data_IF_569634091804
#
_entry.id   IF_569634091804
#
_cell.length_a   1.000
_cell.length_b   1.000
_cell.length_c   1.000
_cell.angle_alpha   90.00
_cell.angle_beta   90.00
_cell.angle_gamma   90.00
#
_symmetry.space_group_name_H-M   'P 1'
#
loop_
_entity.id
_entity.type
_entity.pdbx_description
1 polymer ?
#
# COMPACT_ATOMS: atom_id res chain seq x y z
N UNK A 1 3.45 -12.47 -10.12
CA UNK A 1 4.64 -12.91 -9.46
C UNK A 1 4.55 -12.57 -7.91
N UNK A 2 4.91 -14.23 -7.09
CA UNK A 2 5.00 -14.27 -5.62
C UNK A 2 6.30 -14.11 -4.85
N UNK A 3 6.19 -13.54 -4.14
CA UNK A 3 7.87 -13.45 -2.92
C UNK A 3 7.67 -14.69 -1.82
N UNK A 4 8.60 -15.15 -2.05
CA UNK A 4 8.88 -16.18 -1.64
C UNK A 4 10.21 -16.15 -0.05
N UNK A 5 9.26 -15.87 1.07
CA UNK A 5 9.74 -15.96 2.40
C UNK A 5 10.37 -17.47 3.34
N UNK A 6 11.22 -18.08 2.66
CA UNK A 6 11.37 -19.50 3.56
C UNK A 6 12.20 -18.93 4.19
N UNK A 7 13.40 -18.47 4.90
CA UNK A 7 14.15 -18.20 6.14
C UNK A 7 13.76 -16.74 6.22
N UNK A 8 15.14 -16.23 7.60
CA UNK A 8 14.67 -15.15 8.39
C UNK A 8 15.52 -13.97 7.11
N UNK A 9 16.57 -14.54 6.55
CA UNK A 9 17.11 -13.57 5.27
C UNK A 9 15.81 -12.83 4.63
N UNK A 10 14.45 -13.29 4.14
CA UNK A 10 13.54 -12.76 4.33
C UNK A 10 13.17 -11.70 4.36
N UNK A 11 13.61 -10.85 5.53
CA UNK A 11 13.03 -10.00 6.05
C UNK A 11 14.54 -8.68 5.66
N UNK A 12 15.68 -9.01 4.83
CA UNK A 12 16.12 -8.30 4.11
C UNK A 12 15.74 -8.29 2.74
N UNK A 13 15.31 -8.85 1.74
CA UNK A 13 14.57 -8.61 0.73
C UNK A 13 13.90 -7.31 -0.12
N UNK A 14 14.37 -6.71 -0.99
CA UNK A 14 13.88 -5.35 -1.40
C UNK A 14 12.87 -5.63 -1.34
N UNK A 15 11.68 -6.35 -1.69
CA UNK A 15 9.99 -5.68 -1.95
C UNK A 15 10.10 -5.82 0.04
N UNK A 16 10.67 -6.90 0.43
CA UNK A 16 9.92 -6.27 2.35
C UNK A 16 10.32 -4.99 2.64
N UNK A 17 11.97 -4.68 2.67
CA UNK A 17 12.43 -3.65 2.77
C UNK A 17 11.85 -2.80 2.27
N UNK A 18 11.56 -2.37 1.01
CA UNK A 18 10.77 -1.36 0.61
C UNK A 18 9.45 -1.00 0.87
N UNK A 19 8.65 -2.40 1.11
CA UNK A 19 7.24 -2.40 1.92
C UNK A 19 7.20 -1.60 3.14
N UNK A 20 8.34 -2.45 4.32
CA UNK A 20 8.20 -1.51 5.36
C UNK A 20 8.92 -0.14 5.58
N UNK A 21 9.70 0.32 4.74
CA UNK A 21 9.99 2.11 4.23
C UNK A 21 8.95 2.83 3.49
N UNK A 22 7.74 2.24 2.90
CA UNK A 22 6.48 2.88 2.79
C UNK A 22 5.30 2.95 3.75
N UNK A 23 5.40 1.67 4.16
CA UNK A 23 5.24 1.59 5.69
C UNK A 23 5.21 2.89 6.47
N UNK A 24 6.26 3.29 6.87
CA UNK A 24 6.68 4.43 7.91
C UNK A 24 5.95 5.71 7.18
N UNK A 25 5.49 5.58 5.92
CA UNK A 25 4.57 7.25 5.73
C UNK A 25 3.34 6.87 5.91
N UNK A 26 2.68 5.68 6.33
CA UNK A 26 1.25 5.79 6.41
C UNK A 26 0.73 5.71 7.33
N UNK A 27 -0.52 6.64 7.19
CA UNK A 27 -0.86 6.80 9.13
C UNK A 27 -2.66 6.12 8.77
N UNK A 28 -2.65 5.88 10.34
CA UNK A 28 -4.25 5.63 10.56
C UNK A 28 -5.11 6.38 10.25
N UNK A 29 -6.48 6.03 10.05
CA UNK A 29 -7.46 6.89 10.39
C UNK A 29 -8.58 6.59 11.84
N UNK A 30 -9.01 7.83 12.16
CA UNK A 30 -9.68 7.56 13.33
C UNK A 30 -8.93 7.73 14.89
N UNK A 31 -9.49 7.45 15.51
CA UNK A 31 -9.16 7.51 16.81
C UNK A 31 -8.08 6.02 17.78
N UNK A 32 -8.67 4.93 16.56
CA UNK A 32 -8.33 3.55 17.18
C UNK A 32 -7.82 3.05 16.18
N UNK A 33 -6.73 1.60 16.20
CA UNK A 33 -6.22 0.98 15.66
C UNK A 33 -6.69 -0.27 16.36
N UNK A 34 -7.06 -1.19 15.57
CA UNK A 34 -7.18 -2.96 15.45
C UNK A 34 -5.92 -3.96 15.51
N UNK A 35 -5.09 -4.31 15.91
CA UNK A 35 -4.50 -5.02 15.53
C UNK A 35 -4.48 -6.74 15.05
N UNK A 36 -4.70 -7.00 14.18
CA UNK A 36 -4.96 -8.42 13.52
C UNK A 36 -3.86 -9.11 13.37
N UNK A 37 -3.73 -10.79 13.45
CA UNK A 37 -2.91 -11.20 13.02
C UNK A 37 -3.06 -11.47 11.64
N UNK A 38 -1.76 -11.62 10.79
CA UNK A 38 -2.17 -12.34 9.46
C UNK A 38 -2.54 -13.53 9.24
N UNK A 39 -3.01 -14.01 7.71
CA UNK A 39 -3.39 -14.93 7.24
C UNK A 39 -2.78 -15.77 6.09
N UNK A 40 -2.88 -17.38 6.15
CA UNK A 40 -2.45 -18.21 5.17
C UNK A 40 -3.04 -17.97 3.61
N UNK A 41 -4.13 -16.99 3.33
CA UNK A 41 -4.75 -17.04 2.18
C UNK A 41 -4.79 -15.46 2.25
N UNK A 42 -4.70 -15.28 1.10
CA UNK A 42 -4.29 -13.39 0.87
C UNK A 42 -5.43 -13.28 -0.63
N UNK A 43 -5.50 -12.25 -0.59
CA UNK A 43 -5.97 -10.67 0.65
C UNK A 43 -6.39 -11.56 1.92
N UNK A 44 -5.91 -10.91 2.67
CA UNK A 44 -6.76 -11.54 4.28
C UNK A 44 -7.76 -11.38 4.71
N UNK A 45 -8.59 -10.16 4.24
CA UNK A 45 -9.74 -10.17 3.87
C UNK A 45 -11.11 -11.23 3.45
N UNK A 46 -10.28 -12.10 2.61
CA UNK A 46 -10.90 -13.63 1.78
C UNK A 46 -10.92 -14.93 2.60
N UNK A 47 -9.82 -14.61 3.80
CA UNK A 47 -9.66 -15.75 5.31
C UNK A 47 -10.68 -15.88 5.85
N UNK A 48 -11.08 -17.07 6.40
CA UNK A 48 -11.98 -17.81 7.15
C UNK A 48 -11.70 -16.52 8.11
N UNK A 49 -10.43 -16.45 9.44
CA UNK A 49 -9.89 -15.93 10.39
C UNK A 49 -10.77 -14.43 10.32
N UNK A 50 -10.05 -13.72 8.84
CA UNK A 50 -10.54 -12.43 9.03
C UNK A 50 -12.00 -12.01 8.23
N UNK A 51 -12.83 -12.86 7.49
CA UNK A 51 -14.16 -12.74 7.32
C UNK A 51 -14.58 -12.85 8.86
N UNK A 52 -14.64 -13.71 9.97
CA UNK A 52 -14.77 -13.66 11.29
C UNK A 52 -14.57 -12.02 11.94
N UNK A 53 -13.24 -11.41 11.84
CA UNK A 53 -13.12 -10.30 12.32
C UNK A 53 -13.49 -9.40 11.84
N UNK A 54 -14.11 -9.66 10.59
CA UNK A 54 -14.65 -7.77 9.79
C UNK A 54 -16.07 -7.60 9.86
N UNK A 55 -16.99 -9.14 10.75
CA UNK A 55 -17.88 -8.64 11.46
C UNK A 55 -17.90 -7.89 12.56
N UNK A 56 -17.15 -7.74 12.67
CA UNK A 56 -16.64 -6.74 14.07
C UNK A 56 -15.79 -5.10 14.14
N UNK A 57 -14.76 -5.59 13.24
CA UNK A 57 -13.76 -4.51 13.11
C UNK A 57 -13.99 -3.41 11.86
N UNK A 58 -14.83 -4.03 10.85
CA UNK A 58 -15.02 -2.95 9.61
C UNK A 58 -15.44 -1.19 9.78
N UNK A 59 -15.41 -1.17 10.71
CA UNK A 59 -16.22 0.15 11.21
C UNK A 59 -14.46 1.01 11.50
N UNK A 60 -13.67 0.25 12.13
CA UNK A 60 -12.57 0.90 12.94
C UNK A 60 -11.48 0.50 11.72
N UNK A 61 -9.76 1.31 11.86
CA UNK A 61 -8.73 1.40 11.22
C UNK A 61 -8.26 -0.39 11.68
N UNK A 62 -7.90 -1.12 10.61
CA UNK A 62 -7.59 -2.25 10.60
C UNK A 62 -5.86 -2.38 10.15
N UNK A 63 -4.92 -2.74 11.41
CA UNK A 63 -3.69 -3.24 10.92
C UNK A 63 -2.98 -4.68 11.40
N UNK A 64 -3.08 -5.08 10.08
CA UNK A 64 -2.41 -6.82 10.27
C UNK A 64 -0.83 -6.81 10.55
N UNK A 65 -1.13 -6.87 10.84
CA UNK A 65 0.57 -8.02 12.00
C UNK A 65 1.00 -8.90 11.10
N UNK A 66 2.13 -9.10 10.65
CA UNK A 66 2.87 -9.69 9.43
C UNK A 66 4.12 -9.89 9.15
N UNK A 67 5.07 -10.95 9.11
CA UNK A 67 6.43 -11.06 8.57
C UNK A 67 6.53 -11.55 6.99
N UNK A 68 7.77 -10.79 6.81
CA UNK A 68 8.63 -10.41 6.99
C UNK A 68 8.21 -8.80 6.73
N UNK A 69 7.00 -8.49 6.87
CA UNK A 69 6.41 -7.10 5.92
C UNK A 69 6.25 -6.15 7.30
N UNK A 70 6.17 -7.07 8.49
CA UNK A 70 6.10 -5.87 9.57
C UNK A 70 4.61 -5.83 9.72
N UNK A 71 3.96 -4.42 9.14
CA UNK A 71 1.97 -4.25 9.02
C UNK A 71 2.08 -4.09 7.60
N UNK A 72 0.69 -3.79 7.87
CA UNK A 72 -0.22 -3.70 6.46
C UNK A 72 -1.73 -3.60 6.62
N UNK A 73 -1.73 -1.91 6.70
CA UNK A 73 -2.92 -1.98 6.93
C UNK A 73 -4.00 -2.18 6.01
N UNK A 74 -5.17 -2.32 6.20
CA UNK A 74 -6.23 -3.12 5.59
C UNK A 74 -6.28 -2.64 3.78
N UNK A 75 -6.83 -1.90 3.72
CA UNK A 75 -6.82 -0.91 2.76
C UNK A 75 -5.37 -1.18 1.27
N UNK A 76 -4.16 -1.29 1.66
CA UNK A 76 -3.58 -2.18 0.85
C UNK A 76 -3.03 -3.86 0.95
N UNK A 77 -4.09 -4.55 1.24
CA UNK A 77 -4.04 -5.64 1.09
C UNK A 77 -4.10 -6.69 0.26
N UNK A 78 -4.38 -5.46 -0.93
CA UNK A 78 -4.58 -6.07 -2.11
C UNK A 78 -3.27 -5.81 -3.16
N UNK A 79 -2.63 -4.69 -2.49
CA UNK A 79 -1.42 -4.63 -2.86
C UNK A 79 -0.42 -5.03 -3.04
N UNK A 80 0.74 -5.26 -4.22
CA UNK A 80 2.03 -5.83 -3.73
C UNK A 80 2.80 -5.96 -2.72
N UNK A 81 3.53 -6.29 -2.36
CA UNK A 81 3.55 -8.17 -2.28
C UNK A 81 2.73 -8.61 -1.17
N UNK A 82 1.91 -7.79 -0.58
CA UNK A 82 1.22 -8.19 0.68
C UNK A 82 -0.22 -9.39 0.35
N UNK A 83 -0.44 -9.21 -1.67
CA UNK A 83 -1.49 -9.71 -2.04
C UNK A 83 -0.45 -10.86 -2.86
N UNK A 84 0.80 -11.36 -2.47
CA UNK A 84 1.31 -12.68 -3.13
C UNK A 84 2.84 -13.03 -3.01
N UNK A 85 2.58 -13.22 -1.59
CA UNK A 85 3.53 -13.74 -0.62
C UNK A 85 3.34 -15.06 -0.33
N UNK A 86 4.25 -15.86 0.06
CA UNK A 86 4.58 -17.37 0.93
C UNK A 86 5.27 -17.29 1.87
N UNK A 87 4.79 -18.05 3.07
CA UNK A 87 5.94 -17.66 4.20
C UNK A 87 5.93 -19.39 4.51
N UNK A 88 7.05 -19.38 5.28
CA UNK A 88 7.00 -20.91 6.16
C UNK A 88 6.66 -20.73 7.37
N UNK A 89 5.55 -21.34 7.84
CA UNK A 89 4.52 -21.17 9.01
C UNK A 89 5.63 -21.94 9.88
N UNK A 90 6.81 -21.85 10.52
CA UNK A 90 7.16 -22.20 11.43
C UNK A 90 7.05 -21.80 12.73
N UNK A 91 5.89 -20.47 13.27
CA UNK A 91 5.82 -19.95 14.26
C UNK A 91 6.73 -19.39 15.37
N UNK A 92 7.32 -19.68 14.99
CA UNK A 92 8.87 -19.04 15.19
C UNK A 92 9.00 -17.53 14.96
N UNK A 93 9.49 -16.43 15.75
CA UNK A 93 10.05 -15.32 15.45
C UNK A 93 10.85 -14.75 16.04
N UNK A 94 12.10 -14.44 15.32
CA UNK A 94 12.84 -13.72 15.31
C UNK A 94 13.46 -12.65 16.32
N UNK A 95 14.62 -12.33 16.84
CA UNK A 95 14.28 -11.23 17.34
C UNK A 95 14.30 -9.88 16.30
N UNK A 96 14.67 -9.99 15.33
CA UNK A 96 15.08 -9.04 14.20
C UNK A 96 13.62 -8.54 13.55
N UNK A 97 12.64 -9.62 13.85
CA UNK A 97 11.29 -9.67 13.51
C UNK A 97 10.54 -9.12 13.99
N UNK A 98 10.78 -9.25 15.53
CA UNK A 98 10.11 -8.97 16.46
C UNK A 98 10.14 -7.11 16.29
N UNK A 99 11.43 -6.92 16.33
CA UNK A 99 12.18 -5.55 16.70
C UNK A 99 11.31 -4.79 15.14
N UNK A 100 12.02 -5.35 13.84
CA UNK A 100 11.64 -4.45 12.41
C UNK A 100 9.89 -3.70 12.92
N UNK A 101 8.75 -5.16 13.31
CA UNK A 101 7.40 -5.04 13.15
C UNK A 101 6.79 -4.38 13.69
N UNK A 102 7.54 -4.61 15.74
CA UNK A 102 7.58 -3.51 16.68
C UNK A 102 7.46 -1.71 16.32
N UNK A 103 8.85 -1.26 15.91
CA UNK A 103 8.90 0.07 15.68
C UNK A 103 8.19 0.38 14.63
N UNK A 104 7.38 -0.28 13.36
CA UNK A 104 6.40 -0.10 12.51
C UNK A 104 5.32 -0.07 13.53
N UNK A 105 5.26 -0.70 14.48
CA UNK A 105 3.67 -0.57 15.17
C UNK A 105 3.71 0.60 15.64
N UNK A 106 4.92 1.18 16.65
CA UNK A 106 4.69 2.04 17.47
C UNK A 106 4.19 3.37 16.49
N UNK A 107 5.26 3.60 15.84
CA UNK A 107 5.52 4.38 14.21
C UNK A 107 3.76 4.99 13.76
N UNK A 108 3.53 3.52 13.40
CA UNK A 108 1.71 4.04 12.67
C UNK A 108 0.46 3.77 13.71
N UNK A 109 0.81 3.81 15.30
CA UNK A 109 -0.20 3.85 15.91
C UNK A 109 0.22 4.80 17.33
N UNK A 110 1.22 5.33 16.54
CA UNK A 110 1.48 6.75 17.55
C UNK A 110 0.18 7.88 17.80
N UNK A 111 -0.07 8.13 19.17
CA UNK A 111 -1.68 8.82 19.39
C UNK A 111 -2.53 8.07 19.24
N UNK A 112 -2.99 6.70 19.19
CA UNK A 112 -3.90 6.10 18.93
C UNK A 112 -4.13 5.11 19.80
N UNK A 113 -5.38 4.69 20.55
CA UNK A 113 -6.10 4.04 21.01
C UNK A 113 -6.00 2.08 20.64
N UNK A 114 -5.26 1.26 20.92
CA UNK A 114 -4.80 0.01 20.24
C UNK A 114 -5.58 -1.05 21.14
N UNK A 115 -6.17 -1.17 19.98
CA UNK A 115 -6.80 -2.42 20.48
C UNK A 115 -6.53 -3.38 19.85
N UNK A 116 -5.65 -4.85 20.58
CA UNK A 116 -4.89 -6.21 19.99
C UNK A 116 -5.45 -7.30 20.00
N UNK A 117 -5.92 -7.85 19.00
CA UNK A 117 -6.28 -9.16 19.25
C UNK A 117 -5.56 -10.59 18.63
N UNK A 118 -4.08 -10.38 19.03
CA UNK A 118 -2.83 -11.01 18.84
C UNK A 118 -2.80 -11.84 19.41
N UNK A 119 -1.48 -12.51 19.63
CA UNK A 119 -0.78 -13.93 20.23
C UNK A 119 0.31 -14.38 19.69
N UNK A 120 1.37 -14.92 20.48
CA UNK A 120 2.88 -15.45 20.10
C UNK A 120 3.66 -13.87 19.38
N UNK A 121 4.40 -14.80 18.86
CA UNK A 121 5.35 -13.32 18.08
C UNK A 121 4.69 -12.16 17.58
N UNK A 122 3.35 -12.19 17.24
CA UNK A 122 2.59 -10.86 16.62
C UNK A 122 2.49 -9.98 18.05
N UNK A 123 1.89 -10.41 18.95
CA UNK A 123 1.85 -10.28 20.30
C UNK A 123 3.32 -9.41 21.22
N UNK A 124 4.15 -10.34 21.10
CA UNK A 124 5.44 -9.99 21.73
C UNK A 124 6.20 -8.70 20.97
N UNK A 125 5.59 -8.55 19.51
CA UNK A 125 6.39 -7.80 18.80
C UNK A 125 5.70 -6.41 18.78
N UNK A 126 4.62 -6.29 19.71
CA UNK A 126 3.63 -5.23 19.63
C UNK A 126 4.28 -4.67 21.71
N UNK A 127 4.33 -6.13 22.02
CA UNK A 127 4.66 -5.67 23.88
C UNK A 127 5.96 -4.84 24.06
N UNK A 128 6.84 -5.03 23.38
CA UNK A 128 8.41 -4.62 23.18
C UNK A 128 8.22 -3.37 22.57
N UNK A 129 7.35 -2.51 21.75
CA UNK A 129 7.55 -1.74 21.48
C UNK A 129 6.23 -0.53 21.88
N UNK A 130 5.37 -0.94 22.40
CA UNK A 130 3.61 -0.17 22.80
C UNK A 130 3.57 -0.50 23.83
N UNK A 131 3.92 0.60 25.03
CA UNK A 131 3.42 0.32 26.85
C UNK A 131 2.22 0.39 26.71
N UNK A 132 0.78 0.83 26.16
CA UNK A 132 -0.20 1.10 26.10
C UNK A 132 -0.91 0.53 25.28
N UNK A 133 -1.86 -0.47 25.20
CA UNK A 133 -2.69 -1.34 24.29
C UNK A 133 -3.36 -2.09 25.08
N UNK A 134 -4.55 -2.24 24.35
CA UNK A 134 -5.60 -3.66 25.25
C UNK A 134 -5.76 -4.53 24.33
N UNK A 135 -4.92 -5.87 24.62
CA UNK A 135 -4.85 -7.15 24.21
C UNK A 135 -6.13 -7.70 24.42
N UNK A 136 -7.20 -8.52 23.33
CA UNK A 136 -8.40 -8.77 23.59
C UNK A 136 -8.16 -10.22 23.54
N UNK A 137 -7.09 -11.07 23.00
CA UNK A 137 -7.17 -12.14 22.60
C UNK A 137 -6.89 -13.37 24.18
N UNK A 138 -7.34 -14.20 24.39
CA UNK A 138 -7.55 -14.93 24.63
C UNK A 138 -7.19 -16.09 24.76
N UNK A 139 -6.61 -16.79 25.61
CA UNK A 139 -6.10 -18.50 25.17
C UNK A 139 -5.02 -18.52 24.16
N UNK A 140 -4.61 -17.02 23.46
CA UNK A 140 -3.64 -17.69 22.21
C UNK A 140 -4.48 -17.80 21.08
N UNK A 141 -5.94 -17.96 21.10
CA UNK A 141 -6.52 -18.22 19.98
C UNK A 141 -7.70 -16.69 19.56
N UNK A 142 -6.98 -15.88 18.61
CA UNK A 142 -7.45 -15.00 17.84
C UNK A 142 -9.33 -15.04 17.65
N UNK A 143 -9.49 -16.29 17.26
CA UNK A 143 -10.68 -16.59 16.69
C UNK A 143 -11.93 -17.34 17.22
N UNK A 144 -11.49 -17.74 18.83
CA UNK A 144 -12.07 -18.01 19.69
C UNK A 144 -13.49 -17.40 20.09
N UNK A 145 -14.37 -17.75 20.54
CA UNK A 145 -15.74 -17.11 20.55
C UNK A 145 -15.33 -15.90 22.31
N UNK A 146 -14.45 -16.57 23.02
CA UNK A 146 -14.23 -15.39 23.79
C UNK A 146 -13.51 -13.93 23.46
N UNK A 147 -12.34 -14.90 22.68
CA UNK A 147 -11.52 -13.53 21.89
C UNK A 147 -12.10 -12.48 20.99
N UNK A 148 -13.37 -13.06 20.21
CA UNK A 148 -14.36 -12.16 19.31
C UNK A 148 -15.24 -11.57 20.08
N UNK A 149 -15.35 -12.36 21.30
CA UNK A 149 -16.80 -11.28 22.16
C UNK A 149 -15.69 -10.37 22.82
N UNK A 150 -14.89 -10.52 23.45
CA UNK A 150 -13.90 -9.55 23.78
C UNK A 150 -13.34 -8.36 23.25
N UNK A 151 -12.84 -8.44 21.85
CA UNK A 151 -13.19 -7.83 20.69
C UNK A 151 -13.88 -6.85 20.57
N UNK A 152 -15.34 -7.47 20.19
CA UNK A 152 -16.62 -6.36 20.07
C UNK A 152 -16.99 -5.64 21.13
N UNK A 153 -16.72 -6.19 22.56
CA UNK A 153 -16.94 -5.24 23.63
C UNK A 153 -15.77 -4.24 23.70
N UNK A 154 -14.86 -4.35 23.81
CA UNK A 154 -14.10 -3.67 23.57
C UNK A 154 -14.02 -2.01 22.90
N UNK A 155 -14.16 -2.70 21.27
CA UNK A 155 -14.08 -2.28 19.95
C UNK A 155 -15.19 -1.23 19.83
N UNK A 156 -16.58 -1.13 21.13
CA UNK A 156 -17.77 -0.18 21.48
C UNK A 156 -17.16 0.77 22.34
N UNK A 157 -16.30 0.63 22.76
CA UNK A 157 -15.72 1.99 23.58
C UNK A 157 -15.13 3.38 23.02
N UNK A 158 -15.11 2.64 21.45
CA UNK A 158 -14.01 3.35 20.35
C UNK A 158 -14.98 4.05 19.46
N UNK A 159 -14.63 4.93 18.68
CA UNK A 159 -15.20 5.89 17.67
C UNK A 159 -15.61 5.08 16.30
N UNK A 160 -16.59 5.04 15.82
CA UNK A 160 -16.58 4.26 14.60
C UNK A 160 -16.29 4.97 13.29
N UNK A 161 -15.85 4.80 12.13
CA UNK A 161 -15.74 6.05 11.28
C UNK A 161 -16.90 5.48 10.21
N UNK A 162 -17.31 6.67 9.62
CA UNK A 162 -17.64 6.66 8.77
C UNK A 162 -17.05 6.23 7.59
N UNK A 163 -18.20 5.32 6.50
CA UNK A 163 -17.14 4.77 5.56
C UNK A 163 -17.54 5.95 4.29
N UNK A 164 -17.71 6.37 4.25
CA UNK A 164 -17.37 7.44 2.98
C UNK A 164 -15.80 8.27 3.43
N UNK A 165 -15.81 8.23 4.44
CA UNK A 165 -13.95 8.64 4.72
C UNK A 165 -13.22 7.79 4.56
N UNK A 166 -13.94 6.41 5.39
CA UNK A 166 -12.50 4.88 5.44
C UNK A 166 -12.35 4.57 3.63
N UNK A 167 -13.52 4.79 2.87
CA UNK A 167 -13.25 4.79 1.17
C UNK A 167 -12.38 5.74 0.51
N UNK A 168 -12.44 7.14 1.00
CA UNK A 168 -11.55 8.35 1.29
C UNK A 168 -10.67 7.86 1.33
N UNK A 169 -10.03 7.52 2.11
CA UNK A 169 -8.62 7.09 3.04
C UNK A 169 -7.96 6.20 2.00
N UNK A 170 -8.84 4.69 2.09
CA UNK A 170 -8.57 3.71 1.21
C UNK A 170 -7.68 4.18 -0.14
N UNK A 171 -8.53 5.07 -0.74
CA UNK A 171 -8.04 5.40 -2.09
C UNK A 171 -6.74 5.72 -2.07
N UNK A 172 -6.78 7.16 -0.70
CA UNK A 172 -5.36 8.37 -0.79
C UNK A 172 -4.13 7.14 -0.23
N UNK A 173 -4.23 6.14 0.40
CA UNK A 173 -3.49 5.22 1.21
C UNK A 173 -2.86 4.96 0.65
N UNK A 174 -3.35 3.92 -1.02
CA UNK A 174 -3.38 3.50 -2.13
C UNK A 174 -2.24 4.34 -3.15
N UNK A 175 -2.77 5.96 -3.09
CA UNK A 175 -2.00 6.96 -3.81
C UNK A 175 -0.43 6.94 -3.19
N UNK A 176 -0.45 7.32 -1.97
CA UNK A 176 0.33 7.45 -0.77
C UNK A 176 1.40 6.69 -1.04
N UNK A 177 1.33 4.88 -1.12
CA UNK A 177 1.89 3.80 -1.41
C UNK A 177 2.68 3.87 -2.32
N UNK A 178 1.68 4.19 -3.42
CA UNK A 178 2.28 4.13 -4.95
C UNK A 178 3.29 4.77 -5.45
N UNK A 179 3.12 6.67 -5.11
CA UNK A 179 3.91 7.83 -5.64
C UNK A 179 4.30 8.31 -4.92
N UNK A 180 4.53 7.99 -3.18
CA UNK A 180 5.05 8.33 -2.07
C UNK A 180 4.56 9.34 -1.42
N UNK A 181 5.83 9.83 -0.99
CA UNK A 181 4.75 11.10 -0.07
C UNK A 181 4.01 12.00 -1.00
N UNK A 182 3.24 12.60 -0.58
CA UNK A 182 2.05 13.74 -0.68
C UNK A 182 1.43 13.04 -2.23
N UNK A 183 1.57 11.46 -2.24
CA UNK A 183 1.08 10.93 -3.19
C UNK A 183 -0.97 10.67 -2.75
N UNK A 184 -0.99 10.96 -1.91
CA UNK A 184 -2.43 10.86 -1.00
C UNK A 184 -2.72 12.31 -1.98
N UNK A 185 -2.61 12.81 -2.14
CA UNK A 185 -2.93 14.53 -2.93
C UNK A 185 -3.43 14.38 -4.74
N UNK A 186 -3.15 12.94 -4.89
CA UNK A 186 -3.51 12.36 -6.39
C UNK A 186 -5.08 12.34 -6.36
N UNK A 187 -5.02 11.84 -4.56
CA UNK A 187 -7.01 11.59 -5.00
C UNK A 187 -7.78 13.33 -4.27
N UNK A 188 -7.91 13.81 -5.38
CA UNK A 188 -8.82 15.18 -4.66
C UNK A 188 -10.37 14.82 -3.83
N UNK A 189 -11.12 15.28 -3.40
CA UNK A 189 -12.08 15.27 -2.20
C UNK A 189 -13.44 14.94 -2.76
N UNK A 190 -13.62 15.47 -4.08
CA UNK A 190 -14.80 15.62 -5.05
C UNK A 190 -14.93 14.06 -5.77
N UNK A 191 -13.57 13.07 -5.48
CA UNK A 191 -13.50 11.98 -6.21
C UNK A 191 -14.86 10.93 -6.11
N UNK A 192 -14.97 10.44 -7.35
CA UNK A 192 -16.09 9.91 -7.22
C UNK A 192 -15.61 8.44 -8.32
N UNK A 193 -15.88 7.02 -7.89
CA UNK A 193 -15.49 6.26 -8.16
C UNK A 193 -16.99 4.84 -8.94
N UNK A 194 -16.44 4.32 -10.03
CA UNK A 194 -17.27 3.95 -11.16
C UNK A 194 -16.77 2.44 -11.26
N UNK A 195 -17.82 1.34 -11.28
CA UNK A 195 -16.78 0.27 -11.65
C UNK A 195 -17.65 -0.87 -10.62
N UNK A 196 -17.87 -2.05 -11.27
CA UNK A 196 -18.01 -3.22 -10.30
C UNK A 196 -16.28 -3.61 -9.33
N UNK A 197 -15.65 -4.68 -10.25
CA UNK A 197 -14.35 -4.82 -9.65
C UNK A 197 -13.32 -4.28 -9.69
N UNK A 198 -13.03 -3.61 -10.79
CA UNK A 198 -11.96 -2.40 -11.01
C UNK A 198 -12.64 -0.75 -11.13
N UNK A 199 -12.04 0.05 -10.61
CA UNK A 199 -12.60 1.04 -10.22
C UNK A 199 -11.95 2.07 -11.03
N UNK A 200 -12.63 2.91 -11.61
CA UNK A 200 -12.30 4.43 -12.62
C UNK A 200 -12.51 5.02 -11.37
N UNK A 201 -11.53 6.06 -11.65
CA UNK A 201 -11.43 7.38 -10.46
C UNK A 201 -11.40 8.43 -11.48
N UNK A 202 -12.83 9.38 -11.40
CA UNK A 202 -13.30 10.30 -11.36
C UNK A 202 -13.20 11.61 -10.82
N UNK A 203 -12.74 12.39 -11.61
CA UNK A 203 -12.86 13.87 -10.59
C UNK A 203 -12.98 15.02 -11.34
N UNK A 204 -14.57 15.56 -11.58
CA UNK A 204 -15.00 16.65 -12.30
C UNK A 204 -15.28 16.48 -14.25
N UNK A 205 -15.69 15.09 -14.00
CA UNK A 205 -16.14 14.51 -15.24
C UNK A 205 -14.97 13.71 -16.14
N UNK A 206 -13.50 13.86 -15.30
CA UNK A 206 -12.54 13.41 -15.96
C UNK A 206 -11.80 12.08 -15.39
N UNK A 207 -11.53 10.93 -15.70
CA UNK A 207 -10.99 10.06 -15.24
C UNK A 207 -9.57 10.22 -15.10
N UNK A 208 -9.11 10.02 -13.69
CA UNK A 208 -7.84 10.29 -13.37
C UNK A 208 -6.87 8.88 -13.62
N UNK A 209 -7.27 7.83 -13.66
CA UNK A 209 -7.01 6.73 -13.39
C UNK A 209 -7.65 5.65 -13.33
N UNK A 210 -7.49 4.23 -13.63
CA UNK A 210 -7.94 3.01 -13.09
C UNK A 210 -7.78 2.42 -11.91
N UNK A 211 -8.13 2.50 -10.68
CA UNK A 211 -7.97 1.38 -9.51
C UNK A 211 -7.60 -0.24 -10.37
N UNK A 212 -6.56 -0.92 -10.55
CA UNK A 212 -6.80 -2.01 -11.20
C UNK A 212 -6.87 -2.90 -9.34
N UNK A 213 -8.30 -3.88 -8.95
CA UNK A 213 -8.15 -4.78 -7.90
C UNK A 213 -7.26 -6.09 -8.11
N UNK A 214 -6.86 -5.96 -9.34
CA UNK A 214 -6.07 -7.31 -9.11
C UNK A 214 -4.43 -6.95 -8.67
N UNK A 215 -4.36 -5.34 -8.56
CA UNK A 215 -2.65 -5.21 -8.44
C UNK A 215 -2.68 -4.53 -7.46
N UNK A 216 -3.61 -4.16 -6.76
CA UNK A 216 -4.22 -2.60 -5.75
C UNK A 216 -4.20 -1.51 -5.99
N UNK A 217 -3.47 -1.64 -7.15
CA UNK A 217 -2.41 -0.32 -7.71
C UNK A 217 -3.32 0.74 -9.04
N UNK A 218 -3.03 2.19 -8.95
CA UNK A 218 -3.62 2.76 -9.97
C UNK A 218 -3.38 2.15 -11.65
N UNK A 219 -3.85 2.60 -12.49
CA UNK A 219 -3.14 2.94 -13.91
C UNK A 219 -3.48 4.23 -14.07
N UNK A 220 -2.63 4.87 -14.65
CA UNK A 220 -2.74 6.57 -14.77
C UNK A 220 -3.73 6.56 -16.30
N UNK A 221 -4.55 7.76 -16.31
CA UNK A 221 -5.05 8.35 -17.86
C UNK A 221 -4.44 9.90 -17.67
N UNK A 222 -4.38 10.44 -18.67
CA UNK A 222 -3.66 11.88 -18.96
C UNK A 222 -4.05 12.79 -17.86
N UNK A 223 -5.23 13.17 -17.95
CA UNK A 223 -5.85 14.30 -16.87
C UNK A 223 -4.96 13.44 -15.20
N UNK A 224 -5.05 12.26 -15.13
CA UNK A 224 -3.83 11.74 -13.62
C UNK A 224 -2.63 12.38 -13.28
N UNK A 225 -2.00 12.32 -15.07
CA UNK A 225 -0.71 12.59 -15.33
C UNK A 225 -0.81 13.86 -15.20
N UNK A 226 -1.38 14.75 -15.30
CA UNK A 226 -1.43 16.19 -14.82
C UNK A 226 -0.89 16.95 -13.26
N UNK A 227 -2.14 15.72 -12.80
CA UNK A 227 -2.18 15.99 -11.41
C UNK A 227 -0.58 15.52 -10.40
N UNK A 228 -0.04 14.29 -11.12
CA UNK A 228 1.30 14.07 -10.70
C UNK A 228 2.58 14.69 -11.18
N UNK A 229 2.20 15.69 -12.33
CA UNK A 229 3.35 17.09 -12.68
C UNK A 229 2.83 18.20 -11.54
N UNK A 230 1.78 18.03 -11.01
CA UNK A 230 2.14 19.18 -9.92
C UNK A 230 2.54 18.72 -8.65
N UNK A 231 2.64 17.33 -8.64
CA UNK A 231 3.31 16.90 -7.43
C UNK A 231 4.86 16.85 -7.43
N UNK A 232 5.28 16.73 -8.80
CA UNK A 232 6.89 17.13 -9.50
C UNK A 232 7.11 15.38 -8.84
N UNK A 233 6.17 14.22 -9.23
CA UNK A 233 6.65 13.16 -8.63
C UNK A 233 6.45 12.32 -10.15
N UNK A 234 7.61 11.13 -10.39
CA UNK A 234 7.42 10.21 -11.58
C UNK A 234 7.43 11.10 -12.79
N UNK A 235 8.07 11.48 -12.93
CA UNK A 235 8.08 12.65 -14.30
C UNK A 235 9.14 11.68 -15.26
N UNK A 236 9.02 12.02 -16.20
CA UNK A 236 10.55 11.51 -17.49
C UNK A 236 10.57 12.44 -18.57
N UNK A 237 11.08 13.06 -18.48
CA UNK A 237 11.70 14.48 -19.63
C UNK A 237 12.14 13.88 -20.89
N UNK A 238 11.56 14.55 -22.34
CA UNK A 238 12.35 14.50 -23.45
C UNK A 238 11.79 15.63 -24.22
N UNK A 239 12.69 15.46 -25.48
CA UNK A 239 13.10 16.88 -26.29
C UNK A 239 12.28 16.61 -27.77
N UNK A 240 11.83 15.35 -28.17
CA UNK A 240 11.38 14.93 -29.07
C UNK A 240 10.21 14.84 -29.02
N UNK A 241 9.19 14.71 -30.22
CA UNK A 241 7.68 14.59 -30.93
C UNK A 241 7.29 12.70 -30.25
N UNK A 242 6.04 12.66 -29.81
CA UNK A 242 6.03 11.32 -29.10
C UNK A 242 5.14 10.61 -30.64
N UNK A 243 5.80 9.77 -31.50
CA UNK A 243 5.23 9.49 -32.53
C UNK A 243 4.42 7.97 -31.95
N UNK A 244 5.18 7.14 -31.23
CA UNK A 244 4.92 5.97 -30.86
C UNK A 244 4.42 5.91 -29.54
N UNK A 245 4.30 4.28 -29.03
CA UNK A 245 4.03 3.88 -27.77
C UNK A 245 5.31 3.08 -26.96
N UNK A 246 6.31 3.73 -27.53
CA UNK A 246 7.44 3.68 -26.63
C UNK A 246 8.33 4.88 -26.57
N UNK A 247 9.35 5.24 -25.69
CA UNK A 247 10.19 6.19 -24.98
C UNK A 247 11.21 4.85 -24.78
N UNK A 248 12.42 5.50 -25.80
CA UNK A 248 13.34 5.12 -25.65
C UNK A 248 14.64 5.18 -25.11
N UNK A 249 15.14 4.77 -24.20
CA UNK A 249 16.50 5.72 -23.33
C UNK A 249 17.11 6.63 -23.72
N UNK A 250 17.82 6.83 -25.07
CA UNK A 250 18.41 8.38 -25.74
C UNK A 250 17.67 8.83 -26.29
N UNK A 251 16.23 8.75 -25.95
CA UNK A 251 15.53 9.83 -25.86
C UNK A 251 14.82 10.71 -24.55
N UNK A 252 15.40 10.39 -23.73
CA UNK A 252 15.84 11.03 -22.25
C UNK A 252 16.28 11.78 -22.04
N UNK A 253 16.17 12.94 -21.48
CA UNK A 253 16.62 13.91 -21.19
C UNK A 253 16.58 13.94 -19.32
N UNK A 254 16.15 13.67 -18.82
CA UNK A 254 15.95 13.39 -17.38
C UNK A 254 15.04 12.86 -16.93
N UNK A 255 15.23 11.87 -15.68
CA UNK A 255 14.12 10.62 -14.78
C UNK A 255 13.65 11.13 -13.62
N UNK A 256 12.93 11.03 -12.77
CA UNK A 256 12.90 11.01 -11.43
C UNK A 256 13.57 9.80 -10.84
N UNK A 257 14.42 9.98 -10.10
CA UNK A 257 15.64 8.78 -9.83
C UNK A 257 14.79 7.77 -8.74
N UNK A 258 13.80 8.15 -8.29
CA UNK A 258 13.08 7.14 -7.29
C UNK A 258 12.16 6.62 -8.07
N UNK A 259 12.02 6.36 -9.70
CA UNK A 259 10.96 5.32 -10.56
C UNK A 259 11.61 4.27 -10.51
N UNK A 260 10.91 3.17 -10.33
CA UNK A 260 11.41 1.41 -10.94
C UNK A 260 10.54 1.09 -11.45
N UNK A 261 11.28 -0.02 -12.03
CA UNK A 261 10.15 -0.91 -13.45
C UNK A 261 8.70 -1.10 -12.87
N UNK A 262 7.88 -0.51 -13.17
CA UNK A 262 6.91 -1.28 -13.47
C UNK A 262 5.93 0.19 -12.75
N UNK A 263 6.79 1.26 -12.27
CA UNK A 263 5.76 1.86 -12.07
C UNK A 263 5.22 2.80 -12.68
N UNK A 264 4.21 3.54 -12.49
CA UNK A 264 3.45 4.83 -13.75
C UNK A 264 3.77 5.58 -13.36
N UNK A 265 4.32 6.09 -14.48
CA UNK A 265 5.08 7.06 -14.93
C UNK A 265 4.50 8.24 -16.17
N UNK A 266 4.63 9.56 -15.67
CA UNK A 266 4.29 10.77 -17.14
C UNK A 266 5.82 10.95 -17.77
N UNK A 267 5.01 11.46 -19.10
CA UNK A 267 6.41 11.94 -19.90
C UNK A 267 6.04 12.95 -20.24
N UNK A 268 6.83 14.02 -19.46
CA UNK A 268 6.61 15.55 -20.19
C UNK A 268 7.76 16.03 -21.36
N UNK A 269 7.33 16.88 -22.16
CA UNK A 269 8.21 17.56 -22.81
C UNK A 269 7.53 19.67 -22.88
N UNK A 270 8.30 20.22 -22.65
CA UNK A 270 8.37 21.26 -22.49
C UNK A 270 7.35 21.94 -21.39
N UNK A 271 7.63 20.79 -20.39
CA UNK A 271 6.44 21.62 -19.21
C UNK A 271 4.75 20.96 -19.80
N UNK A 272 4.82 20.34 -20.69
CA UNK A 272 3.55 19.69 -20.89
C UNK A 272 3.65 18.05 -20.63
N UNK A 273 2.32 17.64 -20.34
CA UNK A 273 2.28 15.98 -20.14
C UNK A 273 1.93 15.69 -21.68
N UNK A 274 3.10 14.88 -22.19
CA UNK A 274 2.62 14.10 -23.66
C UNK A 274 2.34 12.94 -23.45
N UNK A 275 2.62 12.07 -22.40
CA UNK A 275 2.09 10.72 -22.44
C UNK A 275 2.18 10.18 -21.07
N UNK A 276 1.42 8.96 -20.31
CA UNK A 276 1.35 8.66 -19.28
C UNK A 276 1.61 6.90 -19.84
N UNK A 277 1.97 6.10 -18.93
CA UNK A 277 3.00 4.64 -19.31
C UNK A 277 3.54 3.97 -18.33
N UNK A 278 4.10 2.90 -18.65
CA UNK A 278 4.72 2.48 -17.33
C UNK A 278 6.41 2.31 -17.45
N UNK A 279 7.21 2.57 -16.49
CA UNK A 279 8.31 2.12 -16.93
C UNK A 279 9.40 0.82 -16.73
N UNK A 280 9.99 0.52 -17.65
CA UNK A 280 10.85 -0.33 -17.84
C UNK A 280 12.01 -0.80 -16.81
N UNK A 281 12.64 0.70 -16.97
CA UNK A 281 13.79 0.71 -16.17
C UNK A 281 13.46 1.47 -15.08
N UNK A 282 14.75 1.76 -13.92
CA UNK A 282 14.66 3.23 -13.27
C UNK A 282 15.03 4.08 -14.12
N UNK A 283 14.77 4.92 -12.72
CA UNK A 283 14.39 6.54 -13.51
C UNK A 283 16.79 6.72 -13.77
N UNK A 284 17.32 6.32 -12.63
CA UNK A 284 19.07 6.51 -13.39
C UNK A 284 19.39 5.70 -14.66
N UNK A 285 18.81 4.47 -14.92
CA UNK A 285 18.79 3.69 -15.60
C UNK A 285 18.25 4.26 -17.15
N UNK A 286 17.50 5.21 -16.95
CA UNK A 286 16.64 5.87 -18.42
C UNK A 286 17.77 7.17 -18.53
N UNK A 287 18.65 7.47 -17.97
CA UNK A 287 19.39 8.27 -18.28
C UNK A 287 20.45 8.31 -18.34
N UNK A 288 21.42 7.13 -18.28
CA UNK A 288 22.61 6.51 -18.79
C UNK A 288 22.59 5.61 -19.76
N UNK A 289 21.48 4.74 -20.15
CA UNK A 289 21.72 3.82 -21.05
C UNK A 289 21.62 4.28 -22.33
N UNK A 290 22.22 3.98 -23.35
CA UNK A 290 22.32 4.25 -24.83
C UNK A 290 21.41 3.65 -25.53
N UNK A 291 20.60 2.72 -25.21
CA UNK A 291 19.57 1.98 -26.03
C UNK A 291 18.72 1.26 -24.74
N UNK A 292 17.59 0.74 -25.74
CA UNK A 292 16.64 -0.17 -24.84
C UNK A 292 15.40 0.73 -24.32
N UNK A 293 14.22 0.20 -24.06
CA UNK A 293 12.95 0.42 -23.57
C UNK A 293 12.85 1.38 -22.25
N UNK A 294 12.72 2.63 -22.11
CA UNK A 294 12.72 3.00 -20.85
C UNK A 294 10.89 3.36 -20.30
N UNK A 295 9.94 3.69 -21.64
CA UNK A 295 8.86 3.71 -20.80
C UNK A 295 7.96 3.51 -22.10
N UNK A 296 7.34 2.09 -21.33
CA UNK A 296 6.04 1.67 -22.36
C UNK A 296 4.54 2.56 -22.62
N UNK A 297 4.20 2.89 -23.11
CA UNK A 297 3.19 4.16 -23.15
C UNK A 297 1.76 3.59 -23.03
N UNK A 298 0.73 4.07 -22.28
CA UNK A 298 -0.33 3.63 -22.31
C UNK A 298 -1.51 4.58 -23.00
N UNK A 299 -1.25 5.72 -22.54
CA UNK A 299 -1.95 7.38 -23.62
C UNK A 299 -1.10 7.96 -23.84
N UNK A 300 -1.21 9.07 -24.89
CA UNK A 300 -0.36 10.23 -25.55
C UNK A 300 -1.45 11.16 -25.80
N UNK A 301 -0.96 12.17 -25.97
CA UNK A 301 -1.62 13.24 -26.57
C UNK A 301 -1.23 12.77 -27.94
N UNK A 302 -2.66 13.24 -28.94
CA UNK A 302 -2.27 12.65 -30.58
C UNK A 302 -1.73 13.65 -30.93
#
# INVERSE_FOLDING_TARGET
>A
MKVICSSEESLYRPEAVRWRQRMEMMEPLGDSVVLLPCSMKKPYSNSKSHQKFRKIARSYQELIVTSPFGICPRELENTFPIQSYDVSTTGSWSQDEIEETGKLIAKYCEGKNIVANLSGGYLESCESYVDDFINVCKDGRPTSPDSLYNLRMELKKHQKINRKEKTLHELRSIAKFQFGENGDKFIPDNVKTKGMYHKRILSDGKQLALLNKDHGLYRLNLSGGEILKELNTHIVEIDFDLTTNTVFAPGIIKADPKIVPNDEVIVVKDDAVVGVGKAIMTGHEMEECRNGISVKLKHRVK
#
